data_IF_589505102750
#
_entry.id   IF_589505102750
#
_cell.length_a   1.000
_cell.length_b   1.000
_cell.length_c   1.000
_cell.angle_alpha   90.00
_cell.angle_beta   90.00
_cell.angle_gamma   90.00
#
_symmetry.space_group_name_H-M   'P 1'
#
loop_
_entity.id
_entity.type
_entity.pdbx_description
1 polymer ?
#
# COMPACT_ATOMS: atom_id res chain seq x y z
N UNK A 1 -40.60 8.35 -18.58
CA UNK A 1 -39.89 9.62 -17.36
C UNK A 1 -38.45 8.56 -18.51
N UNK A 2 -38.03 9.59 -19.44
CA UNK A 2 -36.82 9.33 -20.19
C UNK A 2 -35.67 9.68 -19.56
N UNK A 3 -34.75 8.34 -18.70
CA UNK A 3 -33.89 8.46 -18.45
C UNK A 3 -32.40 9.14 -19.18
N UNK A 4 -32.35 10.25 -18.79
CA UNK A 4 -31.15 10.93 -19.65
C UNK A 4 -29.80 10.00 -19.12
N UNK A 5 -29.52 9.56 -19.82
CA UNK A 5 -27.86 8.60 -19.52
C UNK A 5 -26.96 9.16 -20.19
N UNK A 6 -26.95 10.10 -20.60
CA UNK A 6 -25.23 10.89 -21.50
C UNK A 6 -25.34 12.11 -20.58
N UNK A 7 -25.36 12.51 -19.74
CA UNK A 7 -24.91 13.59 -19.49
C UNK A 7 -24.14 12.70 -17.80
N UNK A 8 -24.55 11.69 -17.65
CA UNK A 8 -23.71 11.28 -16.15
C UNK A 8 -22.43 10.78 -16.52
N UNK A 9 -22.35 10.42 -17.94
CA UNK A 9 -20.59 9.75 -18.40
C UNK A 9 -19.98 11.04 -18.13
N UNK A 10 -19.63 12.31 -18.57
CA UNK A 10 -18.90 13.29 -18.88
C UNK A 10 -18.74 13.67 -17.45
N UNK A 11 -19.21 13.63 -16.88
CA UNK A 11 -19.29 14.27 -15.47
C UNK A 11 -18.44 12.86 -14.07
N UNK A 12 -18.94 11.76 -14.91
CA UNK A 12 -17.77 10.57 -14.01
C UNK A 12 -16.63 10.64 -14.25
N UNK A 13 -16.46 10.77 -15.79
CA UNK A 13 -14.77 10.63 -16.05
C UNK A 13 -14.10 12.19 -15.99
N UNK A 14 -14.87 13.48 -15.83
CA UNK A 14 -14.14 14.80 -14.87
C UNK A 14 -13.62 14.64 -13.60
N UNK A 15 -14.40 13.91 -12.61
CA UNK A 15 -14.76 13.36 -11.34
C UNK A 15 -13.02 12.38 -11.38
N UNK A 16 -12.87 11.74 -12.10
CA UNK A 16 -12.39 10.54 -11.71
C UNK A 16 -10.66 10.86 -12.27
N UNK A 17 -11.03 11.82 -13.47
CA UNK A 17 -9.58 12.09 -13.72
C UNK A 17 -8.18 12.83 -13.09
N UNK A 18 -8.95 13.88 -11.79
CA UNK A 18 -8.16 14.00 -11.05
C UNK A 18 -7.45 12.84 -9.93
N UNK A 19 -8.08 12.05 -9.85
CA UNK A 19 -7.38 10.61 -8.62
C UNK A 19 -6.81 9.75 -9.82
N UNK A 20 -7.52 9.27 -10.93
CA UNK A 20 -6.21 8.78 -11.63
C UNK A 20 -5.06 9.37 -12.26
N UNK A 21 -4.45 11.08 -12.19
CA UNK A 21 -3.05 11.50 -12.47
C UNK A 21 -2.67 11.78 -11.35
N UNK A 22 -3.34 11.82 -9.93
CA UNK A 22 -2.09 11.47 -9.04
C UNK A 22 -1.69 9.94 -8.80
N UNK A 23 -2.49 8.73 -9.12
CA UNK A 23 -1.93 7.34 -8.81
C UNK A 23 -0.76 7.42 -10.05
N UNK A 24 -0.87 8.06 -11.46
CA UNK A 24 -0.54 8.23 -12.49
C UNK A 24 1.25 8.58 -12.50
N UNK A 25 1.20 9.88 -11.48
CA UNK A 25 2.19 10.30 -10.97
C UNK A 25 3.06 9.67 -10.23
N UNK A 26 2.43 9.36 -9.36
CA UNK A 26 2.80 7.93 -7.91
C UNK A 26 3.35 7.19 -8.77
N UNK A 27 2.75 6.26 -9.40
CA UNK A 27 3.16 4.96 -10.18
C UNK A 27 4.56 5.22 -10.93
N UNK A 28 4.26 6.44 -11.49
CA UNK A 28 5.58 6.94 -12.48
C UNK A 28 6.50 7.07 -11.65
N UNK A 29 7.11 7.79 -10.55
CA UNK A 29 7.89 7.76 -9.33
C UNK A 29 8.07 6.85 -8.92
N UNK A 30 7.23 5.92 -8.48
CA UNK A 30 7.87 4.87 -7.84
C UNK A 30 8.78 3.52 -8.86
N UNK A 31 8.25 3.64 -10.21
CA UNK A 31 9.31 3.13 -11.26
C UNK A 31 10.25 3.58 -11.19
N UNK A 32 10.61 4.86 -11.30
CA UNK A 32 11.86 5.37 -11.84
C UNK A 32 12.73 5.71 -10.63
N UNK A 33 12.21 5.25 -9.21
CA UNK A 33 13.08 4.80 -8.13
C UNK A 33 13.41 3.35 -8.21
N UNK A 34 12.77 2.47 -8.77
CA UNK A 34 12.92 1.15 -8.64
C UNK A 34 14.37 0.69 -9.73
N UNK A 35 14.11 1.56 -10.59
CA UNK A 35 14.90 1.68 -11.62
C UNK A 35 16.39 1.90 -11.66
N UNK A 36 16.26 3.33 -10.74
CA UNK A 36 17.38 3.62 -9.59
C UNK A 36 17.87 2.42 -9.10
N UNK A 37 17.00 2.00 -8.19
CA UNK A 37 17.44 0.86 -7.33
C UNK A 37 18.39 -0.23 -8.01
N UNK A 38 17.25 -0.73 -9.24
CA UNK A 38 18.56 -1.97 -10.04
C UNK A 38 19.55 -1.00 -10.48
N UNK A 39 19.80 -0.34 -11.09
CA UNK A 39 21.19 0.65 -11.77
C UNK A 39 22.34 0.30 -10.59
N UNK A 40 22.06 0.39 -9.06
CA UNK A 40 23.20 0.42 -7.98
C UNK A 40 23.75 -0.71 -7.96
N UNK A 41 25.17 -1.20 -8.47
CA UNK A 41 25.78 -2.33 -8.21
C UNK A 41 25.68 -3.34 -7.14
N UNK A 42 25.38 -2.66 -6.15
CA UNK A 42 25.12 -3.55 -4.47
C UNK A 42 23.95 -4.27 -4.38
N UNK A 43 22.72 -4.19 -5.67
CA UNK A 43 22.13 -5.06 -6.13
C UNK A 43 21.75 -6.10 -7.00
N UNK A 44 22.74 -5.99 -7.88
CA UNK A 44 22.84 -6.85 -9.14
C UNK A 44 22.70 -8.08 -8.28
N UNK A 45 23.36 -8.55 -7.59
CA UNK A 45 23.89 -10.19 -7.46
C UNK A 45 22.17 -10.59 -6.38
N UNK A 46 21.40 -10.19 -6.15
CA UNK A 46 20.17 -10.31 -5.73
C UNK A 46 18.82 -10.22 -6.45
N UNK A 47 17.74 -11.51 -6.29
CA UNK A 47 16.79 -11.18 -6.79
C UNK A 47 15.53 -9.88 -6.28
N UNK A 48 16.06 -9.06 -6.09
CA UNK A 48 15.19 -7.81 -5.32
C UNK A 48 14.18 -7.54 -6.25
N UNK A 49 14.08 -7.66 -7.88
CA UNK A 49 12.64 -7.28 -8.83
C UNK A 49 11.61 -8.44 -8.05
N UNK A 50 11.61 -9.65 -7.93
CA UNK A 50 11.35 -10.62 -7.63
C UNK A 50 10.24 -10.30 -6.28
N UNK A 51 11.28 -10.32 -5.53
CA UNK A 51 10.78 -9.77 -4.02
C UNK A 51 10.50 -8.81 -3.70
N UNK A 52 10.44 -7.92 -4.53
CA UNK A 52 9.90 -6.41 -4.68
C UNK A 52 8.23 -6.22 -4.58
N UNK A 53 8.14 -7.11 -5.84
CA UNK A 53 7.01 -7.71 -6.74
C UNK A 53 6.41 -8.67 -5.97
N UNK A 54 6.43 -9.35 -5.56
CA UNK A 54 6.11 -9.92 -4.47
C UNK A 54 5.56 -9.44 -3.06
N UNK A 55 6.50 -8.62 -2.39
CA UNK A 55 5.93 -7.73 -1.59
C UNK A 55 4.80 -6.95 -1.58
N UNK A 56 5.57 -5.43 -2.87
CA UNK A 56 4.26 -4.92 -3.42
C UNK A 56 2.88 -5.34 -3.73
N UNK A 57 2.77 -6.56 -4.61
CA UNK A 57 1.17 -7.25 -4.44
C UNK A 57 0.54 -7.93 -3.39
N UNK A 58 1.32 -8.54 -2.17
CA UNK A 58 0.70 -9.55 -1.17
C UNK A 58 0.65 -7.89 0.14
N UNK A 59 1.63 -7.31 0.14
CA UNK A 59 1.08 -6.08 1.02
C UNK A 59 0.06 -5.05 0.33
N UNK A 60 0.32 -4.30 -0.86
CA UNK A 60 -0.71 -3.33 -1.24
C UNK A 60 -1.74 -3.59 -1.44
N UNK A 61 -1.88 -5.19 -1.61
CA UNK A 61 -3.07 -5.74 -1.75
C UNK A 61 -4.50 -5.72 -0.28
N UNK A 62 -3.49 -6.45 0.65
CA UNK A 62 -3.76 -6.25 2.57
C UNK A 62 -4.25 -4.91 2.91
N UNK A 63 -3.14 -3.88 2.28
CA UNK A 63 -3.62 -2.47 3.01
C UNK A 63 -4.54 -1.73 1.94
N UNK A 64 -4.76 -2.14 1.03
CA UNK A 64 -6.13 -1.81 -0.12
C UNK A 64 -7.39 -2.21 0.41
N UNK A 65 -7.55 -3.62 1.10
CA UNK A 65 -8.59 -4.19 1.70
C UNK A 65 -9.07 -3.39 2.57
N UNK A 66 -7.77 -3.09 3.51
CA UNK A 66 -8.12 -1.86 4.74
C UNK A 66 -8.57 -0.88 4.45
N UNK A 67 -8.20 0.06 3.39
CA UNK A 67 -8.47 1.25 3.12
C UNK A 67 -9.81 1.47 2.89
N UNK A 68 -10.27 -0.01 1.95
CA UNK A 68 -11.98 0.03 1.96
C UNK A 68 -12.72 -0.18 3.12
N UNK A 69 -12.05 -0.80 3.78
CA UNK A 69 -12.84 -1.27 4.87
C UNK A 69 -13.02 -0.09 6.13
N UNK A 70 -11.83 0.64 6.29
CA UNK A 70 -12.35 1.87 6.78
C UNK A 70 -12.84 3.10 6.43
N UNK A 71 -12.70 3.04 5.11
CA UNK A 71 -13.97 4.09 4.44
C UNK A 71 -14.75 3.92 4.09
N UNK A 72 -15.43 2.60 3.81
CA UNK A 72 -17.05 1.92 4.19
C UNK A 72 -17.25 2.48 5.74
N UNK A 73 -16.62 2.24 6.79
CA UNK A 73 -16.96 2.46 8.31
C UNK A 73 -16.94 4.09 8.57
N UNK A 74 -16.01 4.31 7.85
CA UNK A 74 -16.07 6.44 7.76
C UNK A 74 -17.65 6.44 6.81
N UNK A 75 -18.18 6.08 5.53
CA UNK A 75 -19.37 6.22 5.70
C UNK A 75 -20.51 5.92 6.08
N UNK A 76 -20.36 4.51 6.99
CA UNK A 76 -21.77 4.50 8.02
C UNK A 76 -21.99 5.55 8.88
N UNK A 77 -23.46 6.24 8.92
CA UNK A 77 -23.95 7.33 9.75
C UNK A 77 -23.96 7.22 11.17
N UNK A 78 -23.84 6.70 11.65
CA UNK A 78 -23.78 5.86 12.99
C UNK A 78 -22.68 5.79 13.77
N UNK A 79 -21.52 6.44 12.81
CA UNK A 79 -20.17 6.21 13.29
C UNK A 79 -19.59 7.55 13.36
N UNK A 80 -19.77 7.57 14.81
CA UNK A 80 -18.79 8.56 15.74
C UNK A 80 -17.56 9.01 15.29
N UNK A 81 -16.91 9.69 15.29
CA UNK A 81 -15.38 9.96 14.88
C UNK A 81 -14.43 9.05 15.99
N UNK A 82 -14.76 9.08 17.37
CA UNK A 82 -14.12 8.39 18.23
C UNK A 82 -14.42 6.81 18.42
N UNK A 83 -15.12 6.64 18.13
CA UNK A 83 -15.26 4.84 17.38
C UNK A 83 -14.79 4.65 16.11
N UNK A 84 -14.70 5.48 15.02
CA UNK A 84 -14.19 5.14 13.88
C UNK A 84 -12.80 4.91 14.49
N UNK A 85 -11.86 6.10 15.06
CA UNK A 85 -10.23 6.13 15.65
C UNK A 85 -10.38 4.60 16.19
N UNK A 86 -10.83 4.08 17.26
CA UNK A 86 -10.99 3.13 17.95
C UNK A 86 -10.85 1.79 17.10
N UNK A 87 -12.03 1.58 16.16
CA UNK A 87 -12.01 0.89 15.29
C UNK A 87 -11.17 0.52 14.09
N UNK A 88 -10.03 1.57 13.72
CA UNK A 88 -8.94 2.07 12.37
C UNK A 88 -7.78 1.85 13.49
N UNK A 89 -7.90 2.07 14.63
CA UNK A 89 -6.49 1.24 15.78
C UNK A 89 -6.59 -0.18 15.91
N UNK A 90 -7.64 -0.62 16.12
CA UNK A 90 -8.02 -2.23 16.21
C UNK A 90 -7.56 -2.89 15.19
N UNK A 91 -7.88 -2.58 14.07
CA UNK A 91 -7.66 -3.10 12.41
C UNK A 91 -6.32 -2.71 12.07
N UNK A 92 -5.98 -1.63 12.63
CA UNK A 92 -4.74 -1.81 11.99
C UNK A 92 -3.38 -2.63 12.72
N UNK A 93 -3.63 -2.87 14.31
CA UNK A 93 -3.02 -3.89 14.53
C UNK A 93 -3.06 -5.25 14.03
N UNK A 94 -4.06 -5.51 13.00
CA UNK A 94 -4.48 -6.77 12.35
C UNK A 94 -3.62 -6.63 11.03
N UNK A 95 -3.76 -5.31 10.11
CA UNK A 95 -2.92 -5.50 9.03
C UNK A 95 -1.37 -5.25 9.55
N UNK A 96 -0.98 -4.57 10.75
CA UNK A 96 0.27 -4.44 11.13
C UNK A 96 0.79 -6.17 11.14
N UNK A 97 -0.13 -6.93 11.45
CA UNK A 97 0.55 -8.43 11.99
C UNK A 97 0.69 -8.94 10.50
N UNK A 98 -0.47 -8.98 9.49
CA UNK A 98 -0.08 -9.56 8.16
C UNK A 98 1.20 -8.93 7.58
N UNK A 99 1.17 -8.04 7.71
CA UNK A 99 2.82 -7.45 6.97
C UNK A 99 4.26 -8.09 7.58
N UNK A 100 3.96 -8.21 8.95
CA UNK A 100 4.62 -8.89 9.76
C UNK A 100 5.20 -10.38 9.09
N UNK A 101 3.97 -10.88 8.66
CA UNK A 101 3.77 -12.52 8.20
C UNK A 101 4.56 -12.48 6.79
N UNK A 102 4.43 -11.45 6.12
CA UNK A 102 4.59 -11.16 4.27
C UNK A 102 5.98 -10.76 4.71
N UNK A 103 6.26 -10.13 5.26
CA UNK A 103 7.58 -9.72 5.26
C UNK A 103 8.48 -11.05 5.94
N UNK A 104 8.07 -11.62 6.58
CA UNK A 104 8.98 -13.09 7.17
C UNK A 104 9.02 -14.34 5.92
N UNK A 105 7.50 -14.47 5.66
CA UNK A 105 7.52 -14.99 4.44
C UNK A 105 8.25 -14.96 3.31
N UNK A 106 8.65 -13.34 2.90
CA UNK A 106 9.24 -13.19 1.30
C UNK A 106 10.60 -12.88 2.06
N UNK A 107 10.98 -12.58 3.62
CA UNK A 107 12.34 -12.68 3.87
C UNK A 107 12.80 -14.49 3.68
N UNK A 108 12.42 -15.41 4.13
CA UNK A 108 12.78 -16.87 4.02
C UNK A 108 12.93 -16.98 2.50
N UNK A 109 11.69 -17.01 1.88
CA UNK A 109 11.90 -17.08 0.58
C UNK A 109 13.23 -16.53 -0.31
N UNK A 110 13.61 -15.42 -0.08
CA UNK A 110 14.56 -14.39 -0.53
C UNK A 110 15.97 -15.44 -0.24
N UNK A 111 16.09 -15.82 1.69
CA UNK A 111 16.98 -16.68 1.88
C UNK A 111 17.09 -18.10 0.91
N UNK A 112 15.77 -18.47 1.00
CA UNK A 112 16.33 -20.36 0.24
C UNK A 112 16.56 -19.67 -1.19
N UNK A 113 15.91 -19.20 -2.02
CA UNK A 113 16.73 -18.08 -3.41
C UNK A 113 18.31 -18.72 -3.54
N UNK A 114 18.51 -17.74 -2.42
CA UNK A 114 20.24 -17.26 -1.99
C UNK A 114 21.42 -18.58 -1.87
N UNK A 115 20.54 -19.33 -1.64
CA UNK A 115 20.79 -20.71 -0.94
C UNK A 115 20.96 -21.35 -2.36
N UNK A 116 20.28 -21.45 -2.67
CA UNK A 116 20.14 -22.04 -4.39
C UNK A 116 20.71 -21.78 -5.47
N UNK A 117 21.03 -20.17 -5.25
CA UNK A 117 21.72 -19.19 -6.37
C UNK A 117 23.52 -19.17 -6.40
N UNK A 118 23.54 -18.92 -4.58
CA UNK A 118 25.34 -18.45 -4.52
C UNK A 118 25.46 -19.14 -2.88
N UNK A 119 25.71 -20.12 -3.08
CA UNK A 119 26.21 -21.16 -1.78
C UNK A 119 27.55 -20.55 -0.86
N UNK A 120 28.25 -19.25 -1.01
CA UNK A 120 29.40 -19.14 -0.26
C UNK A 120 29.03 -17.73 0.40
N UNK A 121 28.16 -16.80 0.53
CA UNK A 121 27.94 -15.62 0.81
C UNK A 121 26.60 -15.28 2.24
N UNK A 122 26.74 -16.84 3.64
CA UNK A 122 26.23 -16.75 4.22
C UNK A 122 26.19 -15.89 5.11
N UNK A 123 27.44 -15.01 5.62
CA UNK A 123 27.16 -13.31 6.33
C UNK A 123 26.24 -12.67 5.73
N UNK A 124 25.92 -12.17 5.01
CA UNK A 124 25.16 -11.59 3.85
C UNK A 124 23.29 -12.05 3.66
N UNK A 125 22.99 -13.23 3.89
CA UNK A 125 21.81 -13.73 4.37
C UNK A 125 21.15 -13.81 5.83
N UNK A 126 22.00 -13.45 6.51
CA UNK A 126 20.94 -13.04 7.51
C UNK A 126 20.46 -11.74 7.82
N UNK A 127 21.22 -10.86 6.74
CA UNK A 127 20.56 -9.45 6.88
C UNK A 127 18.99 -9.22 5.91
N UNK A 128 18.65 -10.05 5.09
CA UNK A 128 17.95 -10.03 4.65
C UNK A 128 16.59 -9.84 5.02
N UNK A 129 16.41 -11.04 6.14
CA UNK A 129 15.04 -11.33 6.81
C UNK A 129 14.64 -9.95 7.59
N UNK A 130 15.77 -9.53 8.63
CA UNK A 130 15.77 -8.48 9.31
C UNK A 130 15.04 -7.20 8.45
N UNK A 131 15.77 -6.72 7.29
CA UNK A 131 15.64 -5.87 6.26
C UNK A 131 14.60 -5.78 5.50
N UNK A 132 13.78 -7.17 5.71
CA UNK A 132 12.62 -7.31 4.97
C UNK A 132 11.06 -6.87 5.30
N UNK A 133 12.02 -7.42 6.74
CA UNK A 133 10.85 -7.39 8.02
C UNK A 133 10.47 -5.93 8.67
N UNK A 134 11.70 -5.69 9.33
CA UNK A 134 11.41 -3.41 9.35
C UNK A 134 10.83 -2.68 8.27
N UNK A 135 11.57 -3.15 6.43
CA UNK A 135 10.66 -2.36 5.12
C UNK A 135 9.62 -2.70 5.43
N UNK A 136 8.67 -3.64 5.47
CA UNK A 136 7.61 -4.19 5.90
C UNK A 136 6.84 -3.52 6.86
N UNK A 137 7.29 -3.47 8.17
CA UNK A 137 6.46 -3.18 8.87
C UNK A 137 6.24 -1.58 9.44
N UNK A 138 7.69 -0.74 8.62
CA UNK A 138 7.54 0.75 8.91
C UNK A 138 6.89 1.12 7.81
N UNK A 139 6.71 0.85 6.39
CA UNK A 139 6.10 0.91 5.13
C UNK A 139 4.47 0.80 5.74
N UNK A 140 3.94 -0.37 6.24
CA UNK A 140 2.42 -0.48 6.49
C UNK A 140 2.03 0.43 7.40
N UNK A 141 3.06 0.71 8.57
CA UNK A 141 2.67 1.43 9.65
C UNK A 141 2.82 3.41 8.88
N UNK A 142 3.29 3.82 8.14
CA UNK A 142 3.52 4.82 7.96
C UNK A 142 1.80 5.13 6.59
N UNK A 143 1.78 3.94 6.11
CA UNK A 143 0.42 3.65 5.25
C UNK A 143 -0.92 3.71 6.26
N UNK A 144 -0.96 3.37 7.22
CA UNK A 144 -1.64 3.45 7.95
C UNK A 144 -2.27 4.49 8.37
N UNK A 145 -1.38 5.42 9.31
CA UNK A 145 -1.42 6.43 9.60
C UNK A 145 -1.86 7.91 8.69
N UNK A 146 -1.54 7.85 7.28
CA UNK A 146 -1.60 8.13 5.96
C UNK A 146 -3.25 8.29 6.20
N UNK A 147 -3.46 7.13 5.93
CA UNK A 147 -5.13 6.63 5.62
C UNK A 147 -5.63 7.03 6.99
N UNK A 148 -5.28 7.17 8.27
CA UNK A 148 -6.28 7.68 9.69
C UNK A 148 -6.27 9.34 9.29
N UNK A 149 -5.56 10.00 8.71
CA UNK A 149 -5.40 11.26 8.60
C UNK A 149 -6.05 11.72 7.30
N UNK A 150 -5.81 11.04 6.00
CA UNK A 150 -6.53 11.35 4.68
C UNK A 150 -8.03 11.43 5.31
N UNK A 151 -8.71 10.15 5.97
CA UNK A 151 -10.01 9.94 6.59
C UNK A 151 -10.57 11.31 7.29
N UNK A 152 -9.26 11.24 8.45
CA UNK A 152 -9.71 12.79 9.44
C UNK A 152 -10.26 13.96 8.36
N UNK A 153 -9.62 13.81 7.12
CA UNK A 153 -9.94 15.33 6.47
C UNK A 153 -10.87 15.54 5.31
N UNK A 154 -11.01 14.20 5.04
CA UNK A 154 -12.10 14.03 4.23
C UNK A 154 -13.66 14.21 5.02
N UNK A 155 -13.81 13.88 6.41
CA UNK A 155 -14.72 13.70 7.13
C UNK A 155 -14.66 15.33 7.71
N UNK A 156 -14.11 16.24 7.59
CA UNK A 156 -14.04 17.38 7.63
C UNK A 156 -14.10 18.33 7.05
N UNK A 157 -14.09 18.17 5.83
CA UNK A 157 -14.46 18.19 4.22
C UNK A 157 -15.90 18.11 3.22
N UNK A 158 -16.64 17.06 4.24
CA UNK A 158 -17.54 16.39 3.81
C UNK A 158 -17.50 15.76 2.18
N UNK A 159 -16.70 15.36 2.29
CA UNK A 159 -16.23 14.34 0.52
C UNK A 159 -15.98 12.88 1.05
N UNK A 160 -16.21 12.17 0.05
CA UNK A 160 -16.91 10.74 0.42
C UNK A 160 -15.10 10.21 0.34
N UNK A 161 -14.60 9.84 1.43
CA UNK A 161 -13.46 9.33 1.69
C UNK A 161 -12.65 8.18 0.36
N UNK A 162 -13.48 8.03 0.18
CA UNK A 162 -13.47 6.75 -1.29
C UNK A 162 -12.66 7.55 -2.09
N UNK A 163 -12.85 8.72 -2.42
CA UNK A 163 -12.36 9.51 -3.62
C UNK A 163 -10.88 9.92 -3.30
N UNK A 164 -10.58 9.96 -2.36
CA UNK A 164 -9.14 10.31 -1.66
C UNK A 164 -8.58 9.42 -1.45
N UNK A 165 -9.26 7.90 -0.51
CA UNK A 165 -8.22 6.68 0.20
C UNK A 165 -7.60 6.29 -0.91
N UNK A 166 -8.35 5.39 -2.33
CA UNK A 166 -8.14 4.75 -3.00
C UNK A 166 -6.80 5.66 -4.04
N UNK A 167 -6.81 6.28 -4.80
CA UNK A 167 -5.55 7.15 -5.06
C UNK A 167 -4.34 7.28 -4.82
N UNK A 168 -4.72 7.68 -2.63
CA UNK A 168 -3.68 7.81 -2.10
C UNK A 168 -3.11 6.42 -1.59
N UNK A 169 -4.08 5.20 -1.45
CA UNK A 169 -2.71 3.92 -1.55
C UNK A 169 -2.23 3.38 -2.74
N UNK A 170 -3.13 3.72 -3.87
CA UNK A 170 -2.63 3.32 -5.42
C UNK A 170 -0.82 3.90 -5.37
N UNK A 171 -1.60 5.29 -5.04
CA UNK A 171 0.28 6.16 -5.24
C UNK A 171 1.76 5.52 -4.15
N UNK A 172 1.13 5.58 -2.76
CA UNK A 172 2.70 5.23 -2.06
C UNK A 172 1.96 4.41 -1.43
N UNK A 173 1.19 3.18 -1.38
CA UNK A 173 1.59 1.93 -1.31
C UNK A 173 2.69 1.21 -1.69
#
# INVERSE_FOLDING_TARGET
>A
MLIDNTTYGSSIYIQSLPSLFISLVGLALAGNCLDKALKTSSIQYYPILLISNCILNFKGNAELIYALHISSLSNSTSCSLKKYIRYSFDNSCLLLSQSIIIGLTVGLIGIAKNIFSYPLVFKNLIRILPICLVSCTLSTAFIVVLLIVAIGITKKCNINPDNVVLPTISSFG
#
